data_IF_553612513131
#
_entry.id   IF_553612513131
#
_cell.length_a   1.000
_cell.length_b   1.000
_cell.length_c   1.000
_cell.angle_alpha   90.00
_cell.angle_beta   90.00
_cell.angle_gamma   90.00
#
_symmetry.space_group_name_H-M   'P 1'
#
loop_
_entity.id
_entity.type
_entity.pdbx_description
1 polymer ?
#
# COMPACT_ATOMS: atom_id res chain seq x y z
N UNK A 1 24.06 13.62 -14.48
CA UNK A 1 23.29 13.24 -13.38
C UNK A 1 24.11 11.85 -12.68
N UNK A 2 24.52 12.12 -11.62
CA UNK A 2 24.57 10.57 -11.00
C UNK A 2 23.55 9.81 -10.56
N UNK A 3 23.54 8.59 -11.38
CA UNK A 3 22.46 8.12 -10.76
C UNK A 3 22.89 7.11 -9.22
N UNK A 4 22.07 6.85 -8.14
CA UNK A 4 22.10 6.75 -7.12
C UNK A 4 22.31 5.26 -6.80
N UNK A 5 23.28 5.02 -6.89
CA UNK A 5 23.92 3.90 -6.65
C UNK A 5 23.35 3.27 -5.55
N UNK A 6 22.49 2.41 -5.29
CA UNK A 6 21.66 1.79 -3.94
C UNK A 6 22.68 0.66 -3.58
N UNK A 7 23.83 1.19 -2.69
CA UNK A 7 24.64 -0.15 -2.24
C UNK A 7 24.21 -0.80 -1.38
N UNK A 8 23.52 -2.07 -1.85
CA UNK A 8 23.03 -2.76 -1.27
C UNK A 8 24.50 -3.66 -0.38
N UNK A 9 23.85 -3.86 1.03
CA UNK A 9 24.46 -3.93 2.01
C UNK A 9 24.84 -5.71 1.88
N UNK A 10 25.84 -6.73 1.69
CA UNK A 10 25.86 -8.55 0.80
C UNK A 10 24.89 -9.00 1.90
N UNK A 11 24.55 -8.47 3.13
CA UNK A 11 24.17 -9.41 4.71
C UNK A 11 23.38 -9.55 5.06
N UNK A 12 22.20 -8.85 4.37
CA UNK A 12 20.62 -8.88 4.46
C UNK A 12 20.19 -9.24 3.05
N UNK A 13 19.71 -10.41 3.10
CA UNK A 13 18.70 -11.17 1.89
C UNK A 13 17.53 -10.74 2.43
N UNK A 14 16.94 -9.35 1.84
CA UNK A 14 15.93 -8.79 1.62
C UNK A 14 14.86 -9.88 0.78
N UNK A 15 13.88 -10.35 1.51
CA UNK A 15 12.59 -10.94 1.12
C UNK A 15 11.86 -9.85 0.71
N UNK A 16 12.01 -9.63 -0.90
CA UNK A 16 11.08 -8.41 -1.58
C UNK A 16 9.64 -9.19 -2.24
N UNK A 17 8.81 -9.07 -1.66
CA UNK A 17 7.02 -9.56 -2.16
C UNK A 17 6.44 -8.09 -2.67
N UNK A 18 5.90 -8.66 -3.56
CA UNK A 18 5.11 -7.90 -4.79
C UNK A 18 3.60 -8.04 -4.01
N UNK A 19 3.51 -6.18 -3.97
CA UNK A 19 1.55 -5.97 -3.55
C UNK A 19 1.19 -6.66 -4.47
N UNK A 20 -0.04 -7.32 -4.12
CA UNK A 20 -1.38 -7.70 -4.85
C UNK A 20 -1.74 -6.66 -5.77
N UNK A 21 -2.63 -5.97 -5.66
CA UNK A 21 -3.14 -4.96 -5.88
C UNK A 21 -2.22 -4.55 -7.32
N UNK A 22 -1.90 -4.74 -8.25
CA UNK A 22 -1.03 -4.03 -9.31
C UNK A 22 -1.77 -3.57 -10.54
N UNK A 23 -1.37 -2.65 -11.51
CA UNK A 23 -2.00 -2.51 -12.58
C UNK A 23 -1.39 -3.23 -13.54
N UNK A 24 0.01 -3.32 -13.74
CA UNK A 24 0.93 -3.77 -14.76
C UNK A 24 0.78 -5.43 -14.62
N UNK A 25 1.63 -5.97 -15.71
CA UNK A 25 1.63 -7.22 -15.97
C UNK A 25 2.88 -7.73 -14.82
N UNK A 26 4.20 -6.88 -14.88
CA UNK A 26 5.28 -7.30 -14.06
C UNK A 26 5.16 -5.86 -13.01
N UNK A 27 5.32 -6.79 -11.02
CA UNK A 27 5.35 -5.71 -10.11
C UNK A 27 6.41 -4.70 -10.53
N UNK A 28 6.04 -3.78 -10.17
CA UNK A 28 6.96 -2.79 -9.80
C UNK A 28 7.07 -2.16 -8.56
N UNK A 29 5.91 -2.58 -7.30
CA UNK A 29 6.07 -2.13 -6.18
C UNK A 29 6.29 -3.37 -5.30
N UNK A 30 7.09 -3.46 -4.48
CA UNK A 30 7.24 -4.05 -3.33
C UNK A 30 7.70 -3.71 -2.18
N UNK A 31 7.06 -4.83 -1.13
CA UNK A 31 7.59 -4.75 0.19
C UNK A 31 9.11 -5.62 0.61
N UNK A 32 9.40 -5.04 1.98
CA UNK A 32 10.43 -6.22 2.16
C UNK A 32 9.72 -7.23 3.46
N UNK A 33 9.82 -8.23 3.07
CA UNK A 33 9.27 -8.85 4.09
C UNK A 33 9.79 -9.55 5.12
N UNK A 34 10.98 -9.46 4.57
CA UNK A 34 12.07 -9.62 6.57
C UNK A 34 12.08 -8.37 6.88
N UNK A 35 11.74 -7.27 7.14
CA UNK A 35 11.52 -6.08 7.93
C UNK A 35 10.68 -6.80 9.41
N UNK A 36 11.66 -5.68 10.47
CA UNK A 36 10.39 -6.04 11.68
C UNK A 36 9.23 -5.98 11.83
N UNK A 37 8.76 -6.93 12.34
CA UNK A 37 6.80 -7.58 12.36
C UNK A 37 6.32 -5.69 12.86
N UNK A 38 6.88 -4.94 13.84
CA UNK A 38 6.48 -3.96 13.96
C UNK A 38 6.29 -2.68 12.94
N UNK A 39 7.22 -2.77 12.11
CA UNK A 39 7.03 -1.75 10.85
C UNK A 39 6.38 -2.15 9.96
N UNK A 40 6.21 -3.51 9.93
CA UNK A 40 5.05 -3.97 8.94
C UNK A 40 3.36 -3.42 9.34
N UNK A 41 3.59 -3.73 10.56
CA UNK A 41 2.24 -3.76 11.25
C UNK A 41 2.02 -1.97 11.85
N UNK A 42 2.48 -1.60 11.76
CA UNK A 42 2.44 0.21 11.53
C UNK A 42 2.35 0.33 10.41
N UNK A 43 3.27 -0.03 9.27
CA UNK A 43 2.93 0.42 8.08
C UNK A 43 1.60 -0.12 7.65
N UNK A 44 1.15 -1.04 7.46
CA UNK A 44 -0.17 -1.67 7.50
C UNK A 44 -1.39 -0.74 8.09
N UNK A 45 -1.34 -0.27 9.15
CA UNK A 45 -2.16 0.44 9.80
C UNK A 45 -2.01 1.57 9.18
N UNK A 46 -1.11 2.26 8.87
CA UNK A 46 -1.43 3.44 8.09
C UNK A 46 -2.42 3.35 6.90
N UNK A 47 -1.67 2.59 6.05
CA UNK A 47 -2.52 2.69 4.71
C UNK A 47 -3.76 1.88 5.27
N UNK A 48 -4.29 1.04 5.90
CA UNK A 48 -5.96 1.00 6.12
C UNK A 48 -6.16 2.50 6.67
N UNK A 49 -5.98 2.90 7.78
CA UNK A 49 -6.32 4.15 8.22
C UNK A 49 -6.59 5.13 7.21
N UNK A 50 -5.36 5.25 6.53
CA UNK A 50 -5.45 6.20 4.86
C UNK A 50 -6.52 5.88 4.19
N UNK A 51 -6.72 4.89 4.16
CA UNK A 51 -7.68 4.68 3.11
C UNK A 51 -9.24 4.59 3.91
N UNK A 52 -9.28 4.47 4.97
CA UNK A 52 -10.81 4.51 6.08
C UNK A 52 -10.84 5.92 6.14
N UNK A 53 -9.77 7.02 6.19
CA UNK A 53 -9.95 8.36 5.69
C UNK A 53 -11.04 8.88 4.56
N UNK A 54 -10.48 8.25 3.25
CA UNK A 54 -10.40 8.92 1.99
C UNK A 54 -12.23 8.20 2.03
N UNK A 55 -12.29 6.98 2.74
CA UNK A 55 -13.83 6.13 2.16
C UNK A 55 -14.50 7.01 3.30
N UNK A 56 -14.52 7.83 4.46
CA UNK A 56 -14.99 8.97 5.48
C UNK A 56 -15.56 10.08 4.69
N UNK A 57 -14.57 10.49 3.93
CA UNK A 57 -14.67 11.92 3.56
C UNK A 57 -15.64 11.60 1.89
N UNK A 58 -15.67 10.34 1.20
CA UNK A 58 -16.64 10.12 0.15
C UNK A 58 -18.50 9.86 0.96
N UNK A 59 -18.69 9.47 2.07
CA UNK A 59 -19.59 9.11 2.72
C UNK A 59 -19.81 10.45 3.88
N UNK A 60 -19.35 11.26 3.70
CA UNK A 60 -19.54 12.48 4.37
C UNK A 60 -20.13 13.33 3.61
N UNK A 61 -19.68 13.79 2.05
CA UNK A 61 -20.19 14.17 1.26
C UNK A 61 -21.66 14.09 0.87
N UNK A 62 -22.31 15.02 0.35
CA UNK A 62 -23.71 14.70 -0.64
C UNK A 62 -23.51 14.04 -1.69
N UNK A 63 -23.70 12.84 -1.89
CA UNK A 63 -23.07 12.15 -3.45
C UNK A 63 -24.36 12.77 -4.36
N UNK A 64 -24.58 13.27 -4.25
CA UNK A 64 -25.90 14.09 -5.74
C UNK A 64 -25.11 15.07 -6.26
N UNK A 65 -24.15 16.02 -5.08
CA UNK A 65 -23.40 17.16 -5.93
C UNK A 65 -21.52 16.35 -5.92
N UNK A 66 -21.54 15.39 -5.35
CA UNK A 66 -19.84 15.02 -5.96
C UNK A 66 -19.55 14.58 -7.07
N UNK A 67 -18.41 15.22 -7.54
CA UNK A 67 -17.96 14.76 -9.35
C UNK A 67 -17.98 13.45 -9.31
N UNK A 68 -18.68 12.46 -9.92
CA UNK A 68 -18.36 10.85 -10.29
C UNK A 68 -16.99 10.20 -10.65
N UNK A 69 -16.10 11.64 -11.80
CA UNK A 69 -14.73 11.15 -11.56
C UNK A 69 -13.72 11.30 -10.27
N UNK A 70 -14.35 12.37 -9.45
CA UNK A 70 -13.62 12.44 -8.34
C UNK A 70 -13.73 11.68 -7.58
N UNK A 71 -14.73 11.05 -7.46
CA UNK A 71 -15.14 9.53 -6.54
C UNK A 71 -14.50 8.34 -7.11
N UNK A 72 -14.28 8.58 -8.46
CA UNK A 72 -13.75 7.13 -8.82
C UNK A 72 -12.05 6.89 -8.60
N UNK A 73 -11.44 8.64 -8.76
CA UNK A 73 -10.29 8.10 -8.29
C UNK A 73 -9.67 8.25 -6.73
N UNK A 74 -10.71 8.41 -5.84
CA UNK A 74 -10.44 8.50 -4.08
C UNK A 74 -11.27 6.94 -4.27
N UNK A 75 -12.35 6.45 -4.84
CA UNK A 75 -12.27 4.87 -4.33
C UNK A 75 -10.98 3.64 -5.13
N UNK A 76 -10.67 4.26 -5.83
CA UNK A 76 -9.10 3.44 -6.70
C UNK A 76 -8.26 3.73 -5.87
N UNK A 77 -7.55 4.78 -5.15
CA UNK A 77 -6.61 5.19 -4.22
C UNK A 77 -6.96 4.11 -2.82
N UNK A 78 -8.17 4.00 -2.37
CA UNK A 78 -8.80 3.81 -1.06
C UNK A 78 -8.30 2.69 -1.30
N UNK A 79 -9.02 1.96 -2.37
CA UNK A 79 -8.64 0.36 -2.71
C UNK A 79 -7.50 -0.04 -2.96
N UNK A 80 -6.01 0.60 -3.47
CA UNK A 80 -4.93 0.66 -3.31
C UNK A 80 -4.86 0.32 -2.29
N UNK A 81 -4.70 1.25 -1.38
CA UNK A 81 -4.15 1.37 0.26
C UNK A 81 -5.14 0.19 0.82
N UNK A 82 -6.60 -0.15 0.65
CA UNK A 82 -6.71 -1.36 1.56
C UNK A 82 -5.85 -2.76 1.19
N UNK A 83 -5.97 -3.00 -0.16
CA UNK A 83 -5.14 -4.03 -0.76
C UNK A 83 -3.59 -4.19 0.05
N UNK A 84 -2.57 -3.40 0.38
CA UNK A 84 -0.90 -2.50 0.44
C UNK A 84 -1.61 -3.28 2.15
N UNK A 85 -2.74 -2.35 2.83
CA UNK A 85 -2.27 -2.53 3.81
C UNK A 85 -3.02 -4.04 4.47
N UNK A 86 -3.38 -5.03 3.59
CA UNK A 86 -3.72 -6.48 3.89
C UNK A 86 -2.68 -7.09 3.49
N UNK A 87 -2.14 -6.78 2.72
CA UNK A 87 -0.55 -7.49 2.20
C UNK A 87 0.21 -7.76 3.45
N UNK A 88 0.55 -6.53 3.84
CA UNK A 88 1.29 -6.47 4.79
C UNK A 88 0.73 -6.81 6.23
N UNK A 89 -0.57 -7.03 6.63
CA UNK A 89 -0.93 -7.95 7.81
C UNK A 89 -0.85 -9.49 7.18
N UNK A 90 -1.31 -9.44 6.37
CA UNK A 90 -0.94 -11.07 5.87
C UNK A 90 0.38 -11.48 5.93
N UNK A 91 1.65 -11.23 5.62
CA UNK A 91 2.57 -11.21 5.91
C UNK A 91 3.13 -11.31 7.41
N UNK A 92 2.49 -11.26 8.15
CA UNK A 92 2.83 -11.30 9.78
C UNK A 92 2.31 -12.45 10.20
N UNK A 93 1.18 -12.92 9.02
CA UNK A 93 0.54 -14.29 9.75
C UNK A 93 1.11 -15.64 9.45
N UNK A 94 2.23 -15.47 8.34
CA UNK A 94 2.75 -16.92 7.66
C UNK A 94 3.98 -17.11 7.98
N UNK A 95 4.40 -17.83 8.97
CA UNK A 95 5.40 -18.80 8.96
C UNK A 95 5.40 -19.61 8.02
#
# INVERSE_FOLDING_TARGET
>A
MAGAKFTQNPSSCHSLQALTAHPTVDPVIFFDRSAKPLDLLDTANHRLGAAQRLLELTASDDVQSADSRALSVVSEAAYLLLSDGYDLFRALTRD
#
